data_IF_202413033055
#
_entry.id   IF_202413033055
#
_cell.length_a   1.000
_cell.length_b   1.000
_cell.length_c   1.000
_cell.angle_alpha   90.00
_cell.angle_beta   90.00
_cell.angle_gamma   90.00
#
_symmetry.space_group_name_H-M   'P 1'
#
loop_
_entity.id
_entity.type
_entity.pdbx_description
1 polymer ?
#
# COMPACT_ATOMS: atom_id res chain seq x y z
N UNK A 1 16.34 9.51 -6.25
CA UNK A 1 15.69 9.28 -5.49
C UNK A 1 16.85 9.76 -3.96
N UNK A 2 18.14 9.50 -4.13
CA UNK A 2 18.66 10.08 -2.39
C UNK A 2 18.90 11.50 -2.73
N UNK A 3 19.34 11.96 -3.40
CA UNK A 3 19.65 13.47 -3.94
C UNK A 3 18.40 14.56 -3.80
N UNK A 4 17.07 13.32 -3.78
CA UNK A 4 15.77 14.35 -3.65
C UNK A 4 15.50 14.21 -1.96
N UNK A 5 15.74 12.92 -1.02
CA UNK A 5 15.78 12.61 0.06
C UNK A 5 16.58 13.98 0.99
N UNK A 6 17.66 13.82 0.60
CA UNK A 6 18.65 14.93 0.53
C UNK A 6 18.30 16.31 1.06
N UNK A 7 17.56 16.66 -0.46
CA UNK A 7 16.96 18.34 -0.72
C UNK A 7 15.60 18.03 0.47
N UNK A 8 15.31 17.00 0.61
CA UNK A 8 13.98 17.46 1.26
C UNK A 8 14.37 17.50 3.14
N UNK A 9 14.93 17.10 3.19
CA UNK A 9 15.66 16.73 5.14
C UNK A 9 16.15 17.97 4.80
N UNK A 10 16.81 19.28 4.23
CA UNK A 10 17.54 20.26 4.02
C UNK A 10 16.52 21.42 4.25
N UNK A 11 15.41 21.08 2.95
CA UNK A 11 13.98 21.90 3.40
C UNK A 11 13.78 21.83 4.65
N UNK A 12 13.26 20.69 5.17
CA UNK A 12 12.31 20.10 5.98
C UNK A 12 13.34 21.07 7.35
N UNK A 13 14.94 21.16 7.10
CA UNK A 13 15.45 21.76 8.54
C UNK A 13 15.00 23.33 8.50
N UNK A 14 14.80 23.86 6.86
CA UNK A 14 15.08 25.00 6.92
C UNK A 14 13.63 25.61 7.03
N UNK A 15 12.57 25.02 7.31
CA UNK A 15 10.74 25.16 7.27
C UNK A 15 11.05 25.56 8.26
N UNK A 16 11.92 25.09 9.86
CA UNK A 16 11.65 25.91 11.06
C UNK A 16 11.92 27.18 11.32
N UNK A 17 12.34 27.82 9.99
CA UNK A 17 12.68 29.06 10.52
C UNK A 17 12.30 29.99 9.20
N UNK A 18 10.46 29.80 9.02
CA UNK A 18 9.40 30.34 8.00
C UNK A 18 9.53 31.88 8.84
N UNK A 19 9.86 32.78 8.47
CA UNK A 19 9.31 34.67 9.13
C UNK A 19 7.65 34.54 8.09
N UNK A 20 7.02 35.47 9.07
CA UNK A 20 5.51 35.89 8.58
C UNK A 20 5.85 37.03 8.55
N UNK A 21 5.46 37.69 7.70
CA UNK A 21 5.38 39.46 7.11
C UNK A 21 4.59 39.81 7.87
N UNK A 22 2.83 39.12 7.87
CA UNK A 22 1.68 39.65 8.63
C UNK A 22 1.87 39.15 10.01
N UNK A 23 1.40 39.88 10.75
CA UNK A 23 0.89 39.71 12.45
C UNK A 23 0.00 39.98 12.89
N UNK A 24 -1.44 39.58 11.17
CA UNK A 24 -2.58 39.03 11.73
C UNK A 24 -3.43 38.15 12.11
N UNK A 25 -3.97 38.19 13.16
CA UNK A 25 -4.46 37.70 13.75
C UNK A 25 -5.75 37.08 13.22
N UNK A 26 -6.46 37.61 12.44
CA UNK A 26 -7.54 37.08 11.48
C UNK A 26 -6.72 36.27 10.46
N UNK A 27 -7.52 36.13 9.09
CA UNK A 27 -7.14 35.76 8.13
C UNK A 27 -6.09 35.47 7.43
N UNK A 28 -5.65 34.88 7.74
CA UNK A 28 -3.94 34.83 7.41
C UNK A 28 -3.22 33.63 6.88
N UNK A 29 -3.71 33.88 5.15
CA UNK A 29 -2.89 32.85 4.38
C UNK A 29 -1.74 32.41 4.28
N UNK A 30 -0.55 33.66 4.97
CA UNK A 30 0.72 33.46 4.84
C UNK A 30 1.14 32.05 6.24
N UNK A 31 0.37 32.82 7.77
CA UNK A 31 0.48 31.59 8.30
C UNK A 31 0.48 30.44 8.10
N UNK A 32 -1.03 30.20 7.54
CA UNK A 32 -1.33 28.94 6.82
C UNK A 32 -0.51 28.27 6.21
N UNK A 33 -0.04 28.76 4.95
CA UNK A 33 1.07 28.24 4.38
C UNK A 33 2.53 27.65 4.95
N UNK A 34 2.80 28.88 6.11
CA UNK A 34 4.32 28.14 6.93
C UNK A 34 3.89 26.81 7.58
N UNK A 35 2.82 26.65 8.65
CA UNK A 35 2.31 25.34 9.24
C UNK A 35 2.28 24.44 8.10
N UNK A 36 1.38 24.37 6.86
CA UNK A 36 1.52 23.60 6.10
C UNK A 36 2.70 23.48 5.71
N UNK A 37 3.43 24.15 4.90
CA UNK A 37 4.40 23.48 4.35
C UNK A 37 5.52 22.58 5.30
N UNK A 38 5.65 22.77 6.24
CA UNK A 38 6.46 22.04 7.11
C UNK A 38 5.62 20.38 7.33
N UNK A 39 4.69 20.16 7.62
CA UNK A 39 3.92 19.31 7.33
C UNK A 39 3.82 18.42 5.88
N UNK A 40 3.55 19.34 5.10
CA UNK A 40 3.57 18.49 3.46
C UNK A 40 5.20 18.19 3.44
N UNK A 41 6.45 18.72 3.98
CA UNK A 41 7.69 18.07 3.65
C UNK A 41 8.03 16.91 4.48
N UNK A 42 7.30 16.55 5.92
CA UNK A 42 7.16 15.45 6.64
C UNK A 42 6.62 14.31 5.56
N UNK A 43 5.24 14.73 4.56
CA UNK A 43 4.93 13.80 4.08
C UNK A 43 5.51 13.32 2.98
N UNK A 44 6.32 14.33 2.15
CA UNK A 44 7.49 14.09 0.96
C UNK A 44 8.25 13.26 1.06
N UNK A 45 8.57 13.52 3.10
CA UNK A 45 10.07 12.69 2.79
C UNK A 45 9.65 11.40 3.52
N UNK A 46 8.11 10.68 3.79
CA UNK A 46 7.69 9.55 3.74
C UNK A 46 7.50 8.83 2.27
N UNK A 47 7.18 9.69 1.60
CA UNK A 47 6.87 9.47 0.16
C UNK A 47 8.82 8.97 -0.74
N UNK A 48 9.20 9.77 -0.86
CA UNK A 48 10.69 9.58 -1.50
C UNK A 48 11.55 8.74 -0.50
N UNK A 49 11.43 8.70 0.51
CA UNK A 49 12.40 8.02 1.31
C UNK A 49 11.89 6.33 1.40
N UNK A 50 10.64 6.36 1.35
CA UNK A 50 9.79 4.91 0.87
C UNK A 50 10.07 4.34 -0.60
N UNK A 51 9.99 5.53 -1.41
CA UNK A 51 10.43 5.21 -2.61
C UNK A 51 12.05 4.68 -2.77
N UNK A 52 12.78 5.68 -2.08
CA UNK A 52 14.72 5.10 -2.06
C UNK A 52 14.81 3.81 -1.62
N UNK A 53 14.21 3.29 -0.53
CA UNK A 53 14.12 2.20 0.21
C UNK A 53 13.28 1.08 -0.65
N UNK A 54 12.43 1.00 -1.36
CA UNK A 54 11.69 0.12 -2.24
C UNK A 54 12.05 -0.21 -3.22
N UNK A 55 13.53 -1.31 -2.91
CA UNK A 55 14.46 -1.84 -4.03
C UNK A 55 13.27 -2.52 -5.34
N UNK A 56 12.02 -2.32 -5.71
CA UNK A 56 11.33 -3.56 -6.96
C UNK A 56 10.55 -2.21 -7.86
N UNK A 57 10.16 -2.75 -8.38
CA UNK A 57 9.19 -1.96 -9.12
C UNK A 57 7.91 -2.58 -9.13
N UNK A 58 6.36 -2.00 -8.07
CA UNK A 58 4.88 -2.46 -8.04
C UNK A 58 4.09 -1.52 -8.35
N UNK A 59 3.42 -1.81 -9.55
CA UNK A 59 1.90 -1.21 -9.68
C UNK A 59 2.86 0.76 -10.48
N UNK A 60 2.33 1.64 -9.64
CA UNK A 60 2.96 3.18 -10.24
C UNK A 60 4.07 3.13 -9.39
N UNK A 61 4.99 2.27 -8.56
CA UNK A 61 6.11 2.73 -8.18
C UNK A 61 7.20 1.59 -8.94
N UNK A 62 7.84 2.49 -10.05
CA UNK A 62 8.79 1.62 -10.90
C UNK A 62 10.40 2.72 -10.52
N UNK A 63 11.23 1.37 -10.57
CA UNK A 63 12.42 1.84 -10.58
C UNK A 63 13.51 1.35 -11.59
N UNK A 64 14.24 1.86 -12.42
CA UNK A 64 15.04 1.92 -13.29
C UNK A 64 16.10 0.89 -13.28
N UNK A 65 16.51 0.85 -11.67
CA UNK A 65 17.57 0.30 -11.24
C UNK A 65 17.19 -1.24 -10.71
N UNK A 66 15.61 -0.87 -10.37
CA UNK A 66 15.08 -2.62 -9.79
C UNK A 66 13.74 -2.99 -11.03
N UNK A 67 14.00 -2.97 -12.22
CA UNK A 67 12.50 -2.92 -12.73
C UNK A 67 11.45 -3.88 -12.89
N UNK A 68 11.86 -4.88 -11.75
CA UNK A 68 11.43 -6.43 -11.72
C UNK A 68 10.28 -5.97 -10.47
N UNK A 69 9.16 -6.57 -10.60
CA UNK A 69 8.67 -6.68 -9.69
C UNK A 69 9.09 -8.24 -8.35
N UNK A 70 9.09 -7.97 -7.22
CA UNK A 70 9.95 -8.52 -6.49
C UNK A 70 9.04 -9.39 -5.22
N UNK A 71 8.21 -9.95 -5.42
CA UNK A 71 7.16 -10.97 -4.77
C UNK A 71 8.03 -11.32 -3.27
N UNK A 72 9.12 -12.17 -3.91
CA UNK A 72 9.82 -13.05 -2.85
C UNK A 72 10.44 -12.04 -1.20
N UNK A 73 11.04 -11.31 -2.14
CA UNK A 73 11.38 -9.96 -1.01
C UNK A 73 10.45 -8.69 -0.78
N UNK A 74 9.67 -8.42 -1.81
CA UNK A 74 9.00 -6.96 -1.47
C UNK A 74 7.28 -7.41 -1.64
N UNK A 75 7.38 -8.43 -1.39
CA UNK A 75 5.54 -8.82 -0.94
C UNK A 75 4.93 -8.50 0.47
N UNK A 76 5.42 -6.55 0.96
CA UNK A 76 4.85 -6.20 2.07
C UNK A 76 4.39 -4.46 1.79
N UNK A 77 4.23 -4.19 2.87
CA UNK A 77 3.49 -2.82 2.79
C UNK A 77 4.39 -2.02 3.75
N UNK A 78 4.77 -0.94 3.06
CA UNK A 78 5.81 -0.09 3.88
C UNK A 78 5.16 0.86 5.15
N UNK A 79 5.60 0.81 6.04
CA UNK A 79 4.71 1.48 7.32
C UNK A 79 6.12 2.85 7.66
N UNK A 80 5.24 4.22 7.37
CA UNK A 80 6.38 4.79 7.78
C UNK A 80 5.74 5.75 9.06
N UNK A 81 6.65 5.94 10.40
CA UNK A 81 6.22 6.25 11.46
C UNK A 81 7.10 7.57 11.71
N UNK A 82 6.58 8.68 12.66
CA UNK A 82 7.28 9.58 13.15
C UNK A 82 7.08 9.56 14.67
N UNK A 83 8.08 8.93 15.83
CA UNK A 83 7.56 8.81 16.56
C UNK A 83 8.59 9.73 17.33
N UNK A 84 9.66 10.59 16.95
CA UNK A 84 10.37 11.76 17.73
C UNK A 84 9.67 12.75 16.97
N UNK A 85 9.63 13.77 17.42
CA UNK A 85 9.42 15.04 16.50
C UNK A 85 11.10 15.65 16.40
N UNK A 86 12.09 15.01 16.94
CA UNK A 86 13.49 15.84 16.20
C UNK A 86 14.12 14.68 15.14
N UNK A 87 13.67 13.85 14.63
CA UNK A 87 14.38 13.05 13.97
C UNK A 87 14.09 13.67 12.46
N UNK A 88 15.01 13.38 11.88
CA UNK A 88 14.82 14.31 10.36
C UNK A 88 13.84 13.29 9.00
N UNK A 89 13.99 12.06 9.33
CA UNK A 89 13.67 11.14 8.86
C UNK A 89 12.51 10.52 8.85
N UNK A 90 11.36 10.00 7.97
CA UNK A 90 10.58 8.86 8.89
C UNK A 90 11.12 7.62 9.33
N UNK A 91 10.85 6.93 10.39
CA UNK A 91 11.05 5.65 10.65
C UNK A 91 10.74 4.72 9.66
N UNK A 92 10.88 3.75 8.92
CA UNK A 92 9.88 2.85 8.75
C UNK A 92 10.48 1.26 8.86
N UNK A 93 9.01 0.70 8.73
CA UNK A 93 8.30 -0.74 9.16
C UNK A 93 7.72 -1.21 7.76
N UNK A 94 7.83 -2.49 7.89
CA UNK A 94 7.03 -3.22 7.10
C UNK A 94 6.51 -4.57 7.11
N UNK A 95 4.54 -4.35 6.57
CA UNK A 95 4.05 -5.31 7.14
C UNK A 95 3.77 -6.14 5.86
N UNK A 96 4.57 -7.88 6.11
CA UNK A 96 4.33 -8.83 5.36
C UNK A 96 2.91 -9.36 4.95
N UNK A 97 2.90 -9.41 3.89
CA UNK A 97 1.17 -9.80 3.93
C UNK A 97 1.60 -11.76 2.99
N UNK A 98 0.61 -12.20 3.96
CA UNK A 98 0.56 -13.71 3.64
C UNK A 98 0.01 -13.97 2.62
N UNK A 99 0.86 -14.65 1.75
CA UNK A 99 0.51 -15.43 0.69
C UNK A 99 -0.79 -16.56 0.82
N UNK A 100 -0.54 -17.45 2.18
CA UNK A 100 -1.35 -18.45 2.62
C UNK A 100 -2.90 -18.10 2.74
N UNK A 101 -2.93 -16.86 3.43
CA UNK A 101 -4.04 -16.02 3.19
C UNK A 101 -4.70 -15.50 1.70
N UNK A 102 -4.20 -15.57 0.73
CA UNK A 102 -4.92 -14.40 -0.35
C UNK A 102 -5.88 -15.72 -0.65
N UNK A 103 -6.89 -15.13 -0.85
CA UNK A 103 -8.24 -15.87 -2.39
C UNK A 103 -7.29 -16.00 -3.53
N UNK A 104 -6.45 -14.67 -4.08
CA UNK A 104 -5.88 -14.77 -5.55
C UNK A 104 -4.12 -14.33 -4.63
N UNK A 105 -3.28 -15.61 -5.15
CA UNK A 105 -2.22 -15.40 -4.73
C UNK A 105 -1.53 -14.53 -6.08
N UNK A 106 -0.12 -14.20 -5.46
CA UNK A 106 0.40 -13.33 -6.60
C UNK A 106 0.54 -13.90 -7.88
N UNK A 107 0.47 -12.99 -9.05
CA UNK A 107 0.12 -13.87 -10.05
C UNK A 107 0.64 -12.60 -11.45
N UNK A 108 0.88 -13.04 -12.93
CA UNK A 108 0.71 -12.40 -13.77
C UNK A 108 -0.23 -10.92 -13.82
N UNK A 109 0.11 -9.92 -14.13
CA UNK A 109 -1.32 -8.69 -13.50
C UNK A 109 -1.96 -8.71 -14.97
N UNK A 110 -1.92 -9.24 -15.99
CA UNK A 110 -2.39 -9.36 -17.33
C UNK A 110 -2.06 -8.36 -18.46
N UNK A 111 -1.16 -7.34 -18.15
CA UNK A 111 -0.51 -6.16 -19.26
C UNK A 111 1.16 -6.32 -18.74
N UNK A 112 1.78 -5.51 -19.43
CA UNK A 112 3.41 -5.42 -19.70
C UNK A 112 4.21 -6.99 -19.49
N UNK A 113 5.19 -7.13 -19.44
CA UNK A 113 6.03 -7.92 -19.47
C UNK A 113 5.93 -9.02 -18.18
N UNK A 114 6.17 -10.37 -18.47
CA UNK A 114 5.91 -11.43 -17.39
C UNK A 114 7.07 -11.82 -16.62
N UNK A 115 7.87 -10.43 -15.86
CA UNK A 115 8.99 -10.33 -15.24
C UNK A 115 8.80 -10.24 -14.19
N UNK A 116 8.71 -11.32 -13.52
CA UNK A 116 8.30 -10.61 -11.77
C UNK A 116 9.10 -12.24 -10.69
N UNK A 117 9.90 -11.99 -9.72
CA UNK A 117 10.33 -12.91 -8.91
C UNK A 117 9.40 -12.96 -8.06
N UNK A 118 9.24 -14.42 -8.21
CA UNK A 118 7.92 -15.62 -7.26
C UNK A 118 7.94 -15.25 -5.90
N UNK A 119 7.12 -15.04 -5.22
CA UNK A 119 7.14 -15.55 -3.95
C UNK A 119 7.28 -17.36 -3.27
N UNK A 120 7.82 -17.81 -2.69
CA UNK A 120 8.03 -19.04 -2.01
C UNK A 120 6.76 -20.08 -2.24
N UNK A 121 5.81 -19.40 -1.16
CA UNK A 121 4.85 -19.86 -1.25
C UNK A 121 3.73 -19.71 -2.47
N UNK A 122 3.63 -19.09 -3.46
CA UNK A 122 2.91 -18.83 -4.65
C UNK A 122 2.42 -20.02 -5.31
N UNK A 123 3.42 -21.16 -5.54
CA UNK A 123 2.63 -22.07 -6.16
C UNK A 123 1.93 -22.78 -5.10
N UNK A 124 2.11 -23.30 -3.79
CA UNK A 124 1.80 -23.87 -2.84
C UNK A 124 0.26 -23.71 -2.88
N UNK A 125 0.05 -22.03 -2.25
CA UNK A 125 -1.52 -21.49 -2.34
C UNK A 125 -2.13 -21.90 -3.33
N UNK A 126 -1.97 -21.27 -4.95
CA UNK A 126 -2.47 -21.59 -6.56
C UNK A 126 -3.23 -23.05 -6.38
N UNK A 127 -2.32 -24.31 -5.71
CA UNK A 127 -2.54 -25.40 -5.64
C UNK A 127 -3.31 -25.88 -4.62
N UNK A 128 -3.26 -25.05 -3.13
CA UNK A 128 -4.63 -25.37 -2.41
C UNK A 128 -5.55 -24.54 -2.80
N UNK A 129 -6.03 -23.80 -3.72
CA UNK A 129 -7.36 -23.32 -3.91
C UNK A 129 -7.28 -24.00 -5.09
N UNK A 130 -6.82 -24.41 -6.13
CA UNK A 130 -7.50 -25.25 -6.84
C UNK A 130 -8.28 -27.06 -6.22
N UNK A 131 -7.42 -27.45 -5.62
CA UNK A 131 -7.51 -28.57 -5.02
C UNK A 131 -8.95 -27.70 -3.83
N UNK A 132 -9.04 -27.18 -3.17
CA UNK A 132 -10.14 -26.36 -2.61
C UNK A 132 -11.81 -26.71 -3.21
N UNK A 133 -11.34 -25.46 -4.66
CA UNK A 133 -12.35 -25.61 -5.57
C UNK A 133 -13.19 -26.56 -6.71
N UNK A 134 -11.95 -28.22 -6.83
CA UNK A 134 -12.27 -28.60 -7.01
C UNK A 134 -13.13 -30.06 -5.49
N UNK A 135 -13.02 -29.95 -4.43
CA UNK A 135 -13.43 -30.27 -3.41
C UNK A 135 -15.08 -29.43 -3.37
N UNK A 136 -15.30 -28.39 -3.77
CA UNK A 136 -16.21 -27.76 -3.16
C UNK A 136 -17.57 -27.56 -4.76
N UNK A 137 -16.74 -28.86 -5.75
CA UNK A 137 -17.13 -28.41 -7.24
C UNK A 137 -19.39 -28.39 -6.81
N UNK A 138 -19.91 -27.57 -7.78
CA UNK A 138 -20.89 -27.39 -6.63
C UNK A 138 -21.69 -26.58 -6.24
N UNK A 139 -20.66 -26.08 -5.15
CA UNK A 139 -21.10 -25.09 -4.04
C UNK A 139 -21.08 -23.82 -4.86
N UNK A 140 -21.89 -22.35 -4.09
CA UNK A 140 -21.87 -21.18 -5.16
C UNK A 140 -21.17 -20.87 -4.31
N UNK A 141 -20.93 -19.12 -5.36
CA UNK A 141 -19.46 -18.86 -5.29
C UNK A 141 -19.33 -17.78 -3.62
N UNK A 142 -20.30 -17.97 -3.32
CA UNK A 142 -20.07 -17.26 -1.87
C UNK A 142 -19.49 -18.22 -0.75
N UNK A 143 -20.09 -19.80 -1.14
CA UNK A 143 -19.75 -20.79 0.21
C UNK A 143 -18.20 -20.81 -0.28
N UNK A 144 -17.67 -20.87 -1.55
CA UNK A 144 -16.14 -20.95 -2.24
C UNK A 144 -14.68 -19.94 -1.55
N UNK A 145 -15.81 -18.58 -2.07
CA UNK A 145 -15.34 -17.47 -1.18
C UNK A 145 -14.78 -17.66 -0.05
N UNK A 146 -16.20 -17.65 1.08
CA UNK A 146 -15.87 -17.69 2.22
C UNK A 146 -15.10 -19.17 2.75
N UNK A 147 -14.79 -20.21 2.03
CA UNK A 147 -13.80 -20.45 2.50
C UNK A 147 -12.51 -20.81 1.62
N UNK A 148 -12.19 -19.81 0.98
CA UNK A 148 -10.72 -19.16 -0.08
C UNK A 148 -10.31 -18.42 1.33
N UNK A 149 -11.08 -17.52 1.69
CA UNK A 149 -10.68 -16.13 2.35
C UNK A 149 -11.68 -15.50 3.34
N UNK A 150 -12.48 -15.92 4.22
CA UNK A 150 -13.36 -15.25 5.06
C UNK A 150 -12.82 -13.70 5.63
N UNK A 151 -14.22 -13.23 5.06
CA UNK A 151 -14.03 -11.94 5.55
C UNK A 151 -15.31 -11.08 6.18
N UNK A 152 -16.28 -12.01 6.16
CA UNK A 152 -17.32 -11.48 6.41
C UNK A 152 -17.77 -10.61 8.18
N UNK A 153 -17.10 -11.49 8.66
CA UNK A 153 -16.89 -10.61 10.14
C UNK A 153 -16.46 -9.49 10.23
N UNK A 154 -15.31 -9.36 9.33
CA UNK A 154 -14.53 -8.06 9.23
C UNK A 154 -15.61 -6.60 8.72
N UNK A 155 -16.47 -7.14 7.75
CA UNK A 155 -17.91 -6.44 7.25
C UNK A 155 -18.70 -6.11 8.27
N UNK A 156 -19.41 -4.41 8.96
CA UNK A 156 -20.02 -4.73 9.58
C UNK A 156 -21.63 -5.15 9.69
N UNK A 157 -21.84 -5.65 10.44
CA UNK A 157 -23.51 -6.45 10.31
C UNK A 157 -24.34 -5.76 9.12
N UNK A 158 -25.07 -4.68 9.14
CA UNK A 158 -25.64 -3.68 8.36
C UNK A 158 -25.46 -3.62 6.17
N UNK A 159 -23.87 -4.31 6.36
CA UNK A 159 -23.20 -4.69 4.99
C UNK A 159 -22.77 -6.07 4.79
N UNK A 160 -23.63 -6.85 5.35
CA UNK A 160 -23.48 -8.25 5.11
C UNK A 160 -24.26 -9.02 4.20
N UNK A 161 -25.47 -8.16 3.96
CA UNK A 161 -26.55 -8.69 2.86
C UNK A 161 -25.93 -8.87 1.32
N UNK A 162 -26.37 -10.02 0.63
CA UNK A 162 -26.09 -10.04 -0.66
C UNK A 162 -26.47 -9.18 -1.43
N UNK A 163 -25.82 -8.08 -2.76
CA UNK A 163 -25.93 -7.28 -3.46
C UNK A 163 -27.46 -8.02 -4.51
N UNK A 164 -28.33 -8.05 -4.47
CA UNK A 164 -29.41 -7.84 -5.42
C UNK A 164 -28.74 -7.73 -6.62
N UNK A 165 -29.00 -8.76 -7.64
CA UNK A 165 -28.85 -8.23 -9.19
C UNK A 165 -30.19 -8.53 -10.24
N UNK A 166 -30.26 -7.39 -11.01
CA UNK A 166 -31.48 -8.26 -12.50
C UNK A 166 -30.98 -9.55 -12.64
N UNK A 167 -32.09 -10.35 -12.71
CA UNK A 167 -31.75 -11.77 -13.15
C UNK A 167 -31.33 -12.68 -12.14
N UNK A 168 -31.23 -12.31 -11.03
CA UNK A 168 -31.12 -13.53 -9.94
C UNK A 168 -32.55 -14.58 -9.80
N UNK A 169 -33.65 -13.43 -10.11
CA UNK A 169 -35.06 -15.00 -9.87
C UNK A 169 -35.06 -15.82 -10.99
N UNK A 170 -34.40 -15.50 -12.01
CA UNK A 170 -34.27 -16.72 -13.58
C UNK A 170 -32.80 -17.75 -12.95
N UNK A 171 -32.42 -18.15 -12.21
CA UNK A 171 -31.45 -18.94 -11.88
C UNK A 171 -31.97 -20.03 -10.86
#
# INVERSE_FOLDING_TARGET
>A
LQAAVEQLQALQARSKNIGLNSNSAAVNPELVTAYRVRRMLKLALCVAYGALQRTESRGAHYREDFPQRNDRDWLKRTLATWPDNDQALPTLDYENLDVMAMELPPGWRGYGEKDFIEHPDTSTRQTDIEQLKLKMAGADRYAVQAALMPYDELLPERYRCPNERLGDDNK
#
